data_IF_651427992793
#
_entry.id   IF_651427992793
#
_cell.length_a   1.000
_cell.length_b   1.000
_cell.length_c   1.000
_cell.angle_alpha   90.00
_cell.angle_beta   90.00
_cell.angle_gamma   90.00
#
_symmetry.space_group_name_H-M   'P 1'
#
loop_
_entity.id
_entity.type
_entity.pdbx_description
1 polymer ?
#
# COMPACT_ATOMS: atom_id res chain seq x y z
N UNK A 1 30.30 5.58 55.58
CA UNK A 1 28.68 6.31 55.12
C UNK A 1 28.74 6.80 53.99
N UNK A 2 28.18 6.10 52.57
CA UNK A 2 28.21 6.77 51.21
C UNK A 2 26.89 7.95 51.45
N UNK A 3 27.17 9.25 50.90
CA UNK A 3 26.39 9.94 51.26
C UNK A 3 24.97 9.47 49.89
N UNK A 4 23.94 10.16 50.60
CA UNK A 4 22.51 10.31 50.15
C UNK A 4 22.67 10.61 48.68
N UNK A 5 23.55 11.35 48.50
CA UNK A 5 23.76 11.94 47.23
C UNK A 5 24.28 11.23 46.04
N UNK A 6 24.80 10.61 46.29
CA UNK A 6 25.49 9.24 45.87
C UNK A 6 24.72 8.61 45.01
N UNK A 7 23.37 8.12 45.88
CA UNK A 7 22.37 7.38 45.37
C UNK A 7 21.51 7.63 44.69
N UNK A 8 20.83 8.94 44.67
CA UNK A 8 20.16 9.72 43.55
C UNK A 8 21.17 9.97 42.30
N UNK A 9 22.52 10.17 42.47
CA UNK A 9 23.46 10.37 40.76
C UNK A 9 23.06 8.99 40.46
N UNK A 10 23.60 8.05 40.87
CA UNK A 10 23.43 6.49 40.35
C UNK A 10 22.38 6.24 39.92
N UNK A 11 21.09 6.79 40.40
CA UNK A 11 19.39 6.67 40.07
C UNK A 11 19.48 7.04 39.07
N UNK A 12 19.87 8.28 38.80
CA UNK A 12 19.85 9.38 37.57
C UNK A 12 20.53 8.83 35.96
N UNK A 13 21.87 8.31 36.56
CA UNK A 13 22.17 7.61 35.31
C UNK A 13 21.72 6.22 35.07
N UNK A 14 21.01 5.64 35.76
CA UNK A 14 19.94 4.37 35.25
C UNK A 14 18.86 4.56 34.95
N UNK A 15 18.25 5.80 35.15
CA UNK A 15 16.89 6.26 34.51
C UNK A 15 17.62 6.97 32.80
N UNK A 16 18.34 7.41 33.05
CA UNK A 16 18.56 8.21 31.72
C UNK A 16 18.30 6.73 30.22
N UNK A 17 19.14 5.75 30.33
CA UNK A 17 19.37 4.73 29.60
C UNK A 17 17.82 4.11 29.14
N UNK A 18 17.18 4.16 30.55
CA UNK A 18 15.40 3.12 29.96
C UNK A 18 14.43 3.92 29.44
N UNK A 19 14.89 5.53 29.75
CA UNK A 19 14.37 6.85 29.27
C UNK A 19 14.40 6.82 27.39
N UNK A 20 15.70 6.71 27.57
CA UNK A 20 16.33 6.44 26.02
C UNK A 20 15.51 5.58 25.36
N UNK A 21 15.65 4.20 25.77
CA UNK A 21 15.12 3.06 25.09
C UNK A 21 13.32 3.10 25.28
N UNK A 22 12.81 4.00 26.34
CA UNK A 22 11.36 4.36 26.09
C UNK A 22 11.25 5.05 24.83
N UNK A 23 11.64 6.26 24.50
CA UNK A 23 12.01 7.53 23.62
C UNK A 23 12.23 6.97 22.19
N UNK A 24 13.05 5.86 22.26
CA UNK A 24 13.53 5.23 20.67
C UNK A 24 12.04 4.22 20.74
N UNK A 25 11.78 3.67 21.45
CA UNK A 25 10.36 2.52 21.54
C UNK A 25 9.65 3.79 21.01
N UNK A 26 9.48 4.60 21.32
CA UNK A 26 8.00 5.43 21.61
C UNK A 26 8.19 6.38 19.81
N UNK A 27 9.24 6.35 19.51
CA UNK A 27 9.69 7.11 18.40
C UNK A 27 9.45 5.72 17.20
N UNK A 28 9.93 4.54 17.88
CA UNK A 28 9.93 3.79 16.46
C UNK A 28 8.56 3.46 16.20
N UNK A 29 7.14 3.57 17.43
CA UNK A 29 6.28 3.38 17.37
C UNK A 29 5.26 4.32 16.27
N UNK A 30 5.92 5.58 16.69
CA UNK A 30 5.28 7.10 15.36
C UNK A 30 5.75 6.94 14.19
N UNK A 31 6.61 5.73 13.39
CA UNK A 31 6.49 5.68 12.07
C UNK A 31 5.14 5.70 11.39
N UNK A 32 4.06 5.50 12.08
CA UNK A 32 2.75 5.48 11.26
C UNK A 32 1.70 5.63 12.74
N UNK A 33 1.78 5.53 14.13
CA UNK A 33 0.70 5.67 14.63
C UNK A 33 1.19 6.34 16.49
N UNK A 34 0.46 7.59 16.50
CA UNK A 34 0.49 8.59 17.75
C UNK A 34 -0.53 8.10 18.81
N UNK A 35 -0.68 7.04 19.09
CA UNK A 35 -1.65 6.60 19.84
C UNK A 35 -1.23 5.81 21.52
N UNK A 36 -0.94 6.19 22.17
CA UNK A 36 -0.62 5.94 23.63
C UNK A 36 -2.36 5.63 23.99
N UNK A 37 -2.29 4.04 23.73
CA UNK A 37 -4.22 3.54 24.62
C UNK A 37 -4.08 3.61 25.79
N UNK A 38 -5.51 4.49 25.89
CA UNK A 38 -6.18 4.55 27.65
C UNK A 38 -6.21 3.09 27.72
N UNK A 39 -5.71 2.86 28.93
CA UNK A 39 -5.79 1.60 30.04
C UNK A 39 -7.21 1.19 29.70
N UNK A 40 -7.19 0.34 29.09
CA UNK A 40 -8.33 -0.54 28.61
C UNK A 40 -8.59 -2.24 30.31
N UNK A 41 -9.29 -1.58 30.18
CA UNK A 41 -9.89 -2.88 32.02
C UNK A 41 -9.99 -4.09 31.25
N UNK A 42 -8.95 -4.72 31.63
CA UNK A 42 -9.17 -6.42 31.27
C UNK A 42 -10.29 -6.75 31.16
N UNK A 43 -10.87 -7.00 30.51
CA UNK A 43 -12.31 -8.01 30.24
C UNK A 43 -11.34 -8.97 29.53
N UNK A 44 -11.14 -10.50 30.49
CA UNK A 44 -10.70 -11.40 30.03
C UNK A 44 -11.09 -11.99 29.54
N UNK A 45 -11.19 -11.79 27.87
CA UNK A 45 -11.72 -12.70 27.07
C UNK A 45 -10.61 -14.15 26.88
N UNK A 46 -11.56 -14.98 26.14
CA UNK A 46 -10.60 -16.63 25.99
C UNK A 46 -9.97 -16.52 24.80
N UNK A 47 -8.73 -17.05 25.22
CA UNK A 47 -7.92 -16.79 23.92
C UNK A 47 -9.06 -18.06 22.75
N UNK A 48 -8.52 -16.89 21.49
CA UNK A 48 -9.11 -17.98 20.41
C UNK A 48 -7.74 -18.99 20.08
N UNK A 49 -7.67 -19.94 20.68
CA UNK A 49 -7.25 -20.79 19.58
C UNK A 49 -7.39 -21.24 18.49
N UNK A 50 -6.10 -20.39 17.24
CA UNK A 50 -6.36 -20.97 15.77
C UNK A 50 -5.63 -22.38 15.73
N UNK A 51 -5.98 -23.33 15.13
CA UNK A 51 -5.67 -24.93 14.49
C UNK A 51 -4.79 -23.88 13.50
N UNK A 52 -3.07 -24.34 13.74
CA UNK A 52 -2.08 -24.13 12.81
C UNK A 52 -2.47 -25.14 12.10
N UNK A 53 -2.56 -25.45 10.46
CA UNK A 53 -3.05 -26.19 9.55
C UNK A 53 -1.56 -26.99 9.21
N UNK A 54 -1.74 -28.54 9.55
CA UNK A 54 -0.67 -29.38 9.37
C UNK A 54 0.17 -28.85 8.45
N UNK A 55 1.97 -29.23 8.86
CA UNK A 55 2.96 -28.87 7.64
C UNK A 55 3.03 -30.21 6.94
N UNK A 56 2.72 -29.89 5.50
CA UNK A 56 2.98 -31.19 4.70
C UNK A 56 4.09 -32.29 5.14
N UNK A 57 3.73 -32.88 5.44
CA UNK A 57 4.97 -34.09 5.60
C UNK A 57 5.48 -34.52 4.38
N UNK A 58 6.66 -34.16 4.43
CA UNK A 58 7.23 -34.32 3.15
C UNK A 58 7.88 -36.38 3.18
N UNK A 59 7.31 -36.54 2.02
CA UNK A 59 7.52 -37.90 2.15
C UNK A 59 8.67 -38.17 1.32
N UNK A 60 9.90 -39.27 2.09
CA UNK A 60 10.71 -39.51 1.56
C UNK A 60 11.02 -40.66 -0.04
N UNK A 61 11.48 -39.93 -0.95
CA UNK A 61 11.07 -40.36 -2.29
C UNK A 61 11.27 -42.50 -1.93
N UNK A 62 10.62 -43.17 -2.70
CA UNK A 62 10.61 -44.34 -3.04
C UNK A 62 11.44 -45.07 -3.92
N UNK A 63 12.36 -45.69 -4.38
CA UNK A 63 13.31 -46.00 -5.23
C UNK A 63 12.19 -46.31 -6.84
N UNK A 64 12.68 -45.91 -7.84
CA UNK A 64 12.35 -45.85 -9.30
C UNK A 64 12.54 -47.41 -9.69
N UNK A 65 11.37 -48.32 -10.39
CA UNK A 65 11.69 -49.41 -10.65
C UNK A 65 12.27 -49.47 -11.92
N UNK A 66 12.94 -50.35 -12.54
CA UNK A 66 13.87 -50.04 -13.94
C UNK A 66 13.14 -50.30 -14.97
N UNK A 67 12.69 -49.68 -15.91
CA UNK A 67 12.57 -49.88 -17.51
C UNK A 67 12.77 -50.79 -18.45
N UNK A 68 12.24 -51.69 -18.63
CA UNK A 68 12.60 -52.42 -19.94
C UNK A 68 12.48 -51.96 -21.00
N UNK A 69 13.34 -51.97 -22.12
CA UNK A 69 13.08 -51.12 -23.61
C UNK A 69 12.08 -51.55 -24.17
N UNK A 70 11.21 -50.82 -24.63
CA UNK A 70 10.23 -51.87 -26.13
C UNK A 70 10.27 -50.58 -27.28
N UNK A 71 10.84 -50.69 -28.53
CA UNK A 71 10.68 -50.34 -29.23
C UNK A 71 9.97 -49.18 -30.51
N UNK A 72 10.68 -48.71 -31.00
CA UNK A 72 10.24 -47.47 -32.00
C UNK A 72 9.19 -48.52 -32.94
N UNK A 73 8.00 -47.19 -33.62
CA UNK A 73 8.39 -47.50 -35.12
C UNK A 73 8.58 -45.65 -35.66
N UNK A 74 8.76 -45.31 -36.80
CA UNK A 74 9.11 -44.38 -37.74
C UNK A 74 7.99 -43.79 -38.09
N UNK A 75 8.11 -42.27 -38.62
CA UNK A 75 7.16 -41.40 -39.24
C UNK A 75 6.49 -41.44 -40.18
N UNK A 76 4.97 -40.41 -40.68
CA UNK A 76 4.62 -40.43 -41.54
C UNK A 76 3.74 -39.36 -41.33
N UNK A 77 3.90 -37.95 -41.68
CA UNK A 77 3.64 -36.98 -42.94
C UNK A 77 2.28 -36.21 -42.62
N UNK A 78 3.10 -35.24 -42.56
CA UNK A 78 2.14 -34.12 -43.31
C UNK A 78 1.41 -33.71 -44.63
N UNK A 79 -0.45 -33.27 -44.51
CA UNK A 79 0.10 -32.69 -45.80
C UNK A 79 -1.36 -31.33 -44.97
N UNK A 80 -0.42 -30.17 -45.51
CA UNK A 80 -0.78 -29.54 -46.88
C UNK A 80 -2.52 -29.06 -46.95
N UNK A 81 -1.90 -27.80 -46.50
CA UNK A 81 -3.32 -26.99 -47.44
C UNK A 81 -3.07 -26.82 -48.76
N UNK A 82 -4.76 -26.45 -49.23
CA UNK A 82 -4.55 -25.29 -50.34
C UNK A 82 -5.75 -24.37 -49.92
N UNK A 83 -5.61 -23.62 -50.94
CA UNK A 83 -6.23 -22.06 -50.76
C UNK A 83 -7.44 -22.13 -51.56
N UNK A 84 -8.52 -21.62 -51.88
CA UNK A 84 -9.32 -20.52 -52.87
C UNK A 84 -10.21 -19.89 -52.35
N UNK A 85 -9.82 -18.55 -52.27
CA UNK A 85 -10.68 -17.48 -53.01
C UNK A 85 -10.60 -17.18 -54.60
N UNK A 86 -11.95 -16.52 -54.89
CA UNK A 86 -12.90 -15.15 -54.44
C UNK A 86 -14.61 -15.86 -55.36
N UNK A 87 -15.06 -14.73 -54.99
CA UNK A 87 -16.02 -14.13 -56.26
C UNK A 87 -17.16 -13.30 -55.67
N UNK A 88 -17.20 -12.47 -56.26
CA UNK A 88 -18.03 -11.18 -56.20
C UNK A 88 -17.71 -10.53 -57.54
N UNK A 89 -19.11 -10.07 -58.29
CA UNK A 89 -19.53 -9.25 -58.43
C UNK A 89 -21.26 -9.46 -58.56
N UNK A 90 -22.19 -8.68 -58.57
CA UNK A 90 -22.41 -6.98 -59.19
C UNK A 90 -24.08 -6.16 -59.09
N UNK A 91 -23.53 -5.32 -59.16
CA UNK A 91 -24.65 -4.06 -58.53
C UNK A 91 -25.54 -4.03 -60.31
N UNK A 92 -26.50 -3.05 -60.61
CA UNK A 92 -27.33 -2.42 -59.87
C UNK A 92 -28.74 -1.90 -60.64
N UNK A 93 -29.74 -0.70 -60.41
CA UNK A 93 -29.30 0.39 -61.10
C UNK A 93 -30.20 1.59 -60.39
N UNK A 94 -30.32 3.12 -60.44
CA UNK A 94 -30.81 4.11 -60.39
C UNK A 94 -31.62 5.11 -60.99
N UNK A 95 -32.11 6.29 -61.24
CA UNK A 95 -32.78 6.79 -60.81
C UNK A 95 -33.97 7.45 -61.66
N UNK A 96 -34.36 9.02 -61.88
CA UNK A 96 -34.68 10.24 -60.06
C UNK A 96 -36.44 10.35 -60.77
N UNK A 97 -36.66 12.03 -60.92
CA UNK A 97 -37.38 12.73 -59.86
C UNK A 97 -38.48 13.20 -60.36
N UNK A 98 -39.44 13.79 -59.00
CA UNK A 98 -39.58 15.26 -59.46
C UNK A 98 -40.43 15.84 -57.84
N UNK A 99 -40.37 16.90 -57.63
CA UNK A 99 -40.66 18.23 -57.21
C UNK A 99 -41.38 18.89 -58.07
N UNK A 100 -41.78 20.28 -57.58
CA UNK A 100 -42.24 20.67 -56.46
C UNK A 100 -43.96 21.15 -55.99
N UNK A 101 -44.55 21.23 -55.16
CA UNK A 101 -45.48 22.23 -54.60
C UNK A 101 -47.22 21.95 -54.56
N UNK A 102 -47.97 22.59 -54.35
CA UNK A 102 -47.87 23.59 -52.80
C UNK A 102 -48.52 23.54 -51.76
N UNK A 103 -48.61 24.08 -50.54
CA UNK A 103 -49.48 24.86 -49.51
C UNK A 103 -50.66 24.18 -49.28
N UNK A 104 -51.57 23.46 -48.66
CA UNK A 104 -52.49 24.11 -47.58
C UNK A 104 -52.73 23.87 -46.11
N UNK A 105 -52.12 24.40 -44.85
CA UNK A 105 -52.66 24.83 -43.63
C UNK A 105 -54.05 23.86 -43.27
N UNK A 106 -54.24 23.56 -42.44
CA UNK A 106 -55.02 23.67 -40.96
C UNK A 106 -55.15 22.49 -39.87
N UNK A 107 -54.80 22.58 -39.07
CA UNK A 107 -55.27 21.81 -37.83
C UNK A 107 -55.23 20.59 -37.36
N UNK A 108 -54.69 19.86 -36.71
CA UNK A 108 -55.50 18.81 -35.48
C UNK A 108 -54.40 18.54 -34.83
N UNK A 109 -54.54 18.53 -34.01
CA UNK A 109 -54.10 17.69 -32.36
C UNK A 109 -52.43 17.50 -31.85
N UNK A 110 -51.95 17.70 -30.61
CA UNK A 110 -51.01 18.17 -29.36
C UNK A 110 -50.41 16.57 -29.99
N UNK A 111 -49.29 16.10 -30.03
CA UNK A 111 -48.57 14.96 -30.02
C UNK A 111 -47.35 15.58 -29.02
N UNK A 112 -47.68 14.18 -28.27
CA UNK A 112 -46.19 14.71 -27.02
C UNK A 112 -44.42 14.95 -27.18
N UNK A 113 -44.00 15.65 -27.12
CA UNK A 113 -42.38 16.09 -27.39
C UNK A 113 -41.46 14.68 -27.22
N UNK A 114 -40.92 14.08 -28.38
CA UNK A 114 -40.00 13.87 -28.38
C UNK A 114 -38.80 13.19 -28.01
N UNK A 115 -38.78 13.02 -26.50
CA UNK A 115 -37.64 12.75 -25.80
C UNK A 115 -36.20 13.42 -26.29
N UNK A 116 -35.49 14.08 -26.22
CA UNK A 116 -34.30 14.62 -26.94
C UNK A 116 -33.38 12.88 -26.46
N UNK A 117 -32.53 12.67 -27.63
CA UNK A 117 -31.85 11.73 -26.32
C UNK A 117 -30.63 11.93 -25.97
N UNK A 118 -30.78 11.93 -24.60
CA UNK A 118 -29.48 12.51 -24.29
C UNK A 118 -28.57 11.86 -24.88
N UNK A 119 -26.93 12.08 -24.99
CA UNK A 119 -25.75 11.55 -25.14
C UNK A 119 -25.53 10.55 -24.03
N UNK A 120 -25.26 9.30 -24.90
CA UNK A 120 -24.40 8.22 -24.68
C UNK A 120 -23.54 9.01 -23.89
N UNK A 121 -23.47 9.02 -22.37
CA UNK A 121 -22.41 8.69 -21.69
C UNK A 121 -21.56 7.68 -21.79
N UNK A 122 -20.05 7.91 -22.01
CA UNK A 122 -19.13 6.64 -22.38
C UNK A 122 -19.27 6.03 -20.91
N UNK A 123 -19.16 4.31 -20.90
CA UNK A 123 -18.88 4.26 -19.82
C UNK A 123 -17.28 4.55 -19.61
N UNK A 124 -17.45 4.84 -18.06
CA UNK A 124 -16.18 5.14 -17.46
C UNK A 124 -15.16 4.02 -17.58
N UNK A 125 -14.26 4.35 -18.34
CA UNK A 125 -13.03 3.61 -18.65
C UNK A 125 -12.30 3.28 -17.23
N UNK A 126 -12.26 1.82 -16.86
CA UNK A 126 -12.20 1.38 -15.83
C UNK A 126 -10.29 1.65 -15.48
N UNK A 127 -9.74 2.33 -14.84
CA UNK A 127 -8.59 2.75 -15.35
C UNK A 127 -7.58 1.38 -14.28
N UNK A 128 -7.07 0.59 -14.73
CA UNK A 128 -6.58 -0.15 -13.33
C UNK A 128 -5.28 0.29 -12.84
N UNK A 129 -5.25 0.37 -11.73
CA UNK A 129 -3.96 0.59 -10.99
C UNK A 129 -2.82 0.01 -10.81
N UNK A 130 -1.93 1.15 -11.16
CA UNK A 130 -0.33 0.99 -11.43
C UNK A 130 0.17 0.18 -10.04
N UNK A 131 0.48 -1.19 -9.93
CA UNK A 131 1.32 -1.78 -8.96
C UNK A 131 3.29 -1.76 -9.48
N UNK A 132 4.06 -0.98 -8.13
CA UNK A 132 5.20 -0.89 -8.44
C UNK A 132 5.84 -2.85 -8.33
N UNK A 133 6.46 -3.10 -9.17
CA UNK A 133 7.16 -4.13 -9.45
C UNK A 133 7.73 -4.52 -7.98
N UNK A 134 8.11 -5.47 -7.44
CA UNK A 134 8.61 -6.38 -6.17
C UNK A 134 10.27 -5.86 -6.23
N UNK A 135 10.30 -5.08 -4.75
CA UNK A 135 11.54 -4.21 -5.04
C UNK A 135 11.72 -4.42 -3.77
N UNK A 136 13.20 -4.71 -3.16
CA UNK A 136 13.85 -4.11 -1.69
C UNK A 136 14.81 -2.98 -1.71
N UNK A 137 13.86 -2.00 -0.68
CA UNK A 137 14.91 -0.86 -0.55
C UNK A 137 15.56 -0.86 1.24
N UNK A 138 16.31 -0.35 0.93
CA UNK A 138 17.04 -0.57 2.26
C UNK A 138 17.56 1.37 2.55
N UNK A 139 17.43 1.53 3.77
CA UNK A 139 17.26 2.55 4.45
C UNK A 139 18.83 3.12 5.35
N UNK A 140 18.79 3.99 5.42
CA UNK A 140 20.05 4.78 6.47
C UNK A 140 18.90 5.96 7.52
N UNK A 141 18.67 5.71 8.35
CA UNK A 141 17.89 6.84 9.51
C UNK A 141 18.63 7.57 10.04
N UNK A 142 18.43 8.85 10.58
CA UNK A 142 18.64 9.64 11.34
C UNK A 142 17.70 10.24 12.28
N UNK A 143 18.10 10.91 13.54
CA UNK A 143 17.27 11.46 14.09
C UNK A 143 17.69 11.94 15.32
N UNK A 144 17.11 13.26 16.14
CA UNK A 144 17.14 13.94 16.98
C UNK A 144 16.01 14.05 18.14
N UNK A 145 16.15 13.28 19.27
CA UNK A 145 15.15 13.56 20.40
C UNK A 145 15.48 13.94 21.76
N UNK A 146 15.27 14.87 21.62
CA UNK A 146 15.76 15.45 23.48
C UNK A 146 16.92 16.28 23.37
N UNK A 147 17.12 16.70 21.47
CA UNK A 147 18.80 16.85 21.70
C UNK A 147 19.74 16.09 22.06
N UNK A 148 19.27 14.96 21.62
CA UNK A 148 20.44 13.40 21.46
C UNK A 148 20.18 12.75 19.87
N UNK A 149 21.14 13.07 19.23
CA UNK A 149 21.05 12.54 17.55
C UNK A 149 21.49 10.66 17.70
N UNK A 150 20.77 9.81 17.20
CA UNK A 150 20.30 8.27 16.73
C UNK A 150 20.46 8.04 15.62
N UNK A 151 21.01 7.07 15.20
CA UNK A 151 20.81 5.94 14.17
C UNK A 151 20.31 4.51 13.90
N UNK A 152 19.68 4.54 12.92
CA UNK A 152 18.98 3.43 12.38
C UNK A 152 19.40 2.89 11.01
N UNK A 153 18.80 1.81 10.79
CA UNK A 153 18.49 0.82 9.06
C UNK A 153 17.71 0.47 9.37
N UNK A 154 16.59 0.80 8.22
CA UNK A 154 15.68 0.09 7.84
C UNK A 154 15.79 -0.67 6.49
N UNK A 155 14.58 -1.93 6.17
CA UNK A 155 14.48 -2.81 4.90
C UNK A 155 12.93 -2.57 4.76
N UNK A 156 12.83 -2.22 3.51
CA UNK A 156 11.54 -2.41 2.85
C UNK A 156 11.62 -3.64 2.18
N UNK A 157 10.72 -4.79 1.91
CA UNK A 157 10.21 -6.10 1.37
C UNK A 157 9.33 -5.18 0.62
N UNK A 158 8.75 -4.84 -0.35
CA UNK A 158 8.09 -4.98 -1.59
C UNK A 158 8.11 -6.46 -2.60
N UNK A 159 6.42 -6.74 -2.42
CA UNK A 159 6.79 -8.46 -2.98
C UNK A 159 5.20 -8.35 -3.61
N UNK A 160 5.23 -8.97 -4.70
CA UNK A 160 3.58 -9.70 -4.92
C UNK A 160 3.65 -10.26 -6.22
N UNK A 161 2.75 -10.97 -6.63
CA UNK A 161 2.54 -12.32 -7.56
C UNK A 161 1.37 -11.71 -9.07
N UNK A 162 1.01 -10.49 -8.67
CA UNK A 162 -0.38 -9.86 -9.48
C UNK A 162 -1.28 -10.16 -8.63
N UNK A 163 -1.32 -10.59 -8.13
CA UNK A 163 -3.01 -10.83 -7.20
C UNK A 163 -2.75 -10.67 -5.82
N UNK A 164 -1.37 -11.12 -5.36
CA UNK A 164 -1.58 -10.58 -3.72
C UNK A 164 -0.29 -9.97 -3.41
N UNK A 165 -0.15 -9.67 -2.65
CA UNK A 165 1.04 -8.29 -2.34
C UNK A 165 1.40 -8.77 -0.64
N UNK A 166 2.51 -8.63 -0.60
CA UNK A 166 3.11 -8.61 0.84
C UNK A 166 3.98 -7.57 0.61
N UNK A 167 4.02 -6.44 2.18
CA UNK A 167 4.94 -5.64 2.61
C UNK A 167 5.61 -6.00 3.40
N UNK A 168 7.04 -6.02 3.90
CA UNK A 168 7.48 -5.79 5.03
C UNK A 168 8.70 -4.80 5.42
N UNK A 169 8.39 -3.65 6.28
CA UNK A 169 9.24 -3.39 6.82
C UNK A 169 9.43 -3.08 8.25
N UNK A 170 11.29 -3.33 8.00
CA UNK A 170 12.03 -3.40 9.61
C UNK A 170 13.12 -2.51 9.63
N UNK A 171 12.89 -2.00 10.74
CA UNK A 171 13.31 -0.66 11.94
C UNK A 171 14.42 -0.94 12.64
N UNK A 172 15.72 -0.92 12.61
CA UNK A 172 16.07 -1.48 14.11
C UNK A 172 17.49 -0.52 14.32
N UNK A 173 18.06 -0.75 15.74
CA UNK A 173 19.39 -0.34 15.62
C UNK A 173 20.28 -1.37 16.59
N UNK A 174 21.29 -1.42 16.29
CA UNK A 174 22.37 -2.34 17.52
C UNK A 174 22.01 -2.42 18.46
N UNK A 175 21.70 -3.49 19.51
CA UNK A 175 21.13 -3.26 21.07
C UNK A 175 20.20 -2.49 21.53
N UNK A 176 19.76 -2.16 20.41
CA UNK A 176 18.09 -1.31 20.89
C UNK A 176 16.96 -2.14 20.16
N UNK A 177 17.09 -3.03 19.54
CA UNK A 177 15.93 -3.85 18.85
C UNK A 177 15.46 -3.66 17.35
N UNK A 178 14.06 -4.34 17.28
CA UNK A 178 13.70 -3.58 16.08
C UNK A 178 12.14 -3.64 15.90
N UNK A 179 11.96 -3.00 15.12
CA UNK A 179 10.31 -2.92 14.82
C UNK A 179 9.84 -3.46 13.58
N UNK A 180 9.31 -4.04 13.41
CA UNK A 180 8.54 -4.91 11.64
C UNK A 180 7.42 -4.40 11.87
N UNK A 181 7.19 -4.16 10.39
CA UNK A 181 5.45 -4.50 10.21
C UNK A 181 5.45 -5.05 9.28
N UNK A 182 4.25 -5.51 9.17
CA UNK A 182 3.87 -6.65 7.81
C UNK A 182 2.70 -6.41 7.14
N UNK A 183 2.34 -6.25 6.37
CA UNK A 183 0.93 -5.88 5.54
C UNK A 183 1.07 -6.91 4.31
N UNK A 184 0.07 -7.72 4.42
CA UNK A 184 -0.71 -8.74 2.96
C UNK A 184 -1.62 -8.58 2.70
N UNK A 185 -1.90 -8.39 1.67
CA UNK A 185 -3.52 -8.50 1.15
C UNK A 185 -3.63 -8.69 -0.59
N UNK A 186 -4.85 -8.70 -1.23
CA UNK A 186 -4.87 -8.52 -2.28
C UNK A 186 -4.54 -7.51 -3.45
N UNK A 187 -4.21 -7.42 -4.79
CA UNK A 187 -4.28 -6.87 -5.54
C UNK A 187 -5.26 -6.25 -6.09
N UNK A 188 -5.96 -5.15 -6.05
CA UNK A 188 -7.42 -4.73 -6.98
C UNK A 188 -7.58 -4.17 -8.23
N UNK A 189 -8.23 -3.67 -8.88
CA UNK A 189 -8.47 -3.16 -9.98
C UNK A 189 -7.89 -1.63 -9.52
N UNK A 190 -8.94 -1.27 -8.38
CA UNK A 190 -8.59 0.32 -7.55
C UNK A 190 -7.04 0.01 -6.86
N UNK A 191 -6.51 -1.44 -6.40
CA UNK A 191 -4.65 -0.42 -5.64
C UNK A 191 -4.78 -1.98 -4.68
N UNK A 192 -4.60 -1.54 -3.50
CA UNK A 192 -4.39 -2.51 -2.95
C UNK A 192 -5.64 -2.96 -2.25
N UNK A 193 -5.51 -3.83 -1.30
CA UNK A 193 -6.81 -4.57 -0.71
C UNK A 193 -6.23 -5.27 0.65
N UNK A 194 -6.05 -4.24 1.83
CA UNK A 194 -5.14 -5.24 2.89
C UNK A 194 -6.03 -6.00 3.45
N UNK A 195 -5.54 -7.17 4.01
CA UNK A 195 -6.41 -8.21 4.37
C UNK A 195 -5.73 -8.86 6.41
N UNK A 196 -4.54 -8.20 6.34
CA UNK A 196 -3.29 -8.46 7.65
C UNK A 196 -2.36 -7.01 8.18
N UNK A 197 -2.93 -6.54 8.88
CA UNK A 197 -1.55 -6.04 9.11
C UNK A 197 -1.01 -6.49 10.32
N UNK A 198 1.00 -6.42 10.75
CA UNK A 198 1.33 -7.31 11.86
C UNK A 198 2.11 -5.56 12.16
N UNK A 199 1.83 -5.18 13.46
CA UNK A 199 3.14 -4.50 14.15
C UNK A 199 3.67 -5.09 15.36
N UNK A 200 5.31 -5.75 15.27
CA UNK A 200 5.70 -6.57 15.93
C UNK A 200 6.98 -5.15 16.94
N UNK A 201 7.14 -4.99 17.98
CA UNK A 201 8.21 -4.84 18.47
C UNK A 201 9.24 -6.03 19.74
N UNK A 202 8.27 -6.17 20.67
CA UNK A 202 8.58 -7.30 21.04
C UNK A 202 7.54 -8.25 21.30
N UNK A 203 5.90 -7.72 20.51
CA UNK A 203 4.88 -9.06 20.71
C UNK A 203 4.21 -8.67 19.43
N UNK A 204 3.58 -9.39 18.78
CA UNK A 204 2.55 -9.53 17.63
C UNK A 204 1.62 -8.75 17.83
N UNK A 205 0.81 -7.10 17.27
CA UNK A 205 0.06 -6.57 17.44
C UNK A 205 -0.86 -6.88 15.90
N UNK A 206 -1.92 -7.22 15.85
CA UNK A 206 -2.76 -7.24 14.83
C UNK A 206 -3.81 -6.68 14.13
N UNK A 207 -3.89 -6.05 12.86
CA UNK A 207 -5.56 -5.81 12.34
C UNK A 207 -5.32 -6.49 11.29
N UNK A 208 -6.99 -7.48 11.47
CA UNK A 208 -7.21 -8.27 10.25
C UNK A 208 -8.55 -7.55 9.50
N UNK A 209 -8.53 -7.74 8.64
CA UNK A 209 -9.53 -6.88 7.60
C UNK A 209 -10.54 -7.81 7.06
N UNK A 210 -11.73 -7.88 7.63
CA UNK A 210 -12.56 -9.04 7.11
C UNK A 210 -13.57 -8.67 6.06
N UNK A 211 -12.87 -8.94 4.88
CA UNK A 211 -14.03 -8.10 3.84
C UNK A 211 -15.22 -8.88 3.72
N UNK A 212 -15.41 -9.66 4.19
CA UNK A 212 -16.74 -10.67 4.43
C UNK A 212 -17.94 -10.21 5.25
N UNK A 213 -17.58 -9.65 6.52
CA UNK A 213 -18.29 -9.35 7.31
C UNK A 213 -18.01 -7.91 7.58
N UNK A 214 -17.20 -7.17 6.67
CA UNK A 214 -17.37 -5.44 6.55
C UNK A 214 -16.44 -4.88 7.68
N UNK A 215 -15.94 -5.76 8.51
CA UNK A 215 -15.51 -4.87 9.73
C UNK A 215 -13.81 -5.38 10.06
N UNK A 216 -12.99 -4.22 10.73
CA UNK A 216 -11.57 -4.46 11.38
C UNK A 216 -11.71 -5.16 12.52
N UNK A 217 -10.80 -6.44 12.74
CA UNK A 217 -10.54 -6.89 14.07
C UNK A 217 -9.65 -6.67 14.78
N UNK A 218 -9.00 -6.09 15.89
CA UNK A 218 -7.62 -6.22 16.56
C UNK A 218 -7.21 -7.23 17.63
N UNK A 219 -6.03 -7.44 17.69
CA UNK A 219 -5.39 -8.25 18.53
C UNK A 219 -5.55 -8.27 20.07
N UNK A 220 -5.60 -6.94 20.57
CA UNK A 220 -5.20 -6.11 22.03
C UNK A 220 -6.84 -6.23 22.44
N UNK A 221 -7.98 -6.83 21.61
CA UNK A 221 -9.43 -6.88 22.37
C UNK A 221 -10.18 -5.66 22.07
N UNK A 222 -9.83 -4.69 21.21
CA UNK A 222 -10.30 -3.76 21.08
C UNK A 222 -11.42 -3.87 20.08
N UNK A 223 -12.97 -3.31 20.49
CA UNK A 223 -14.08 -3.71 19.57
C UNK A 223 -13.80 -3.38 18.30
N UNK A 224 -14.34 -4.33 17.45
CA UNK A 224 -14.43 -4.63 15.90
C UNK A 224 -15.10 -2.87 15.32
N UNK A 225 -14.28 -2.49 14.44
CA UNK A 225 -15.16 -1.36 14.15
C UNK A 225 -15.48 -1.88 12.42
N UNK A 226 -16.55 -1.05 11.81
CA UNK A 226 -16.16 -1.35 9.90
C UNK A 226 -15.51 -0.59 9.58
N UNK A 227 -15.47 -1.48 8.86
CA UNK A 227 -14.57 -1.39 7.30
C UNK A 227 -14.54 -0.26 6.75
N UNK A 228 -13.64 0.50 6.17
CA UNK A 228 -14.04 2.04 5.48
C UNK A 228 -13.72 1.74 4.30
N UNK A 229 -14.45 2.32 3.25
CA UNK A 229 -13.84 2.21 1.37
C UNK A 229 -12.57 2.76 1.61
N UNK A 230 -11.55 1.39 1.11
CA UNK A 230 -10.40 1.66 0.71
C UNK A 230 -9.76 2.02 1.44
N UNK A 231 -9.47 1.54 2.45
CA UNK A 231 -8.90 1.33 3.77
C UNK A 231 -7.53 0.94 3.64
N UNK A 232 -6.74 1.54 4.00
CA UNK A 232 -5.04 1.06 3.99
C UNK A 232 -4.96 0.51 5.15
N UNK A 233 -4.06 -0.41 5.51
CA UNK A 233 -3.29 -0.21 6.78
C UNK A 233 -2.12 0.51 6.84
N UNK A 234 -1.37 0.91 7.71
CA UNK A 234 -0.25 2.31 7.78
C UNK A 234 1.35 1.59 7.25
N UNK A 235 0.91 0.43 6.17
CA UNK A 235 2.57 0.12 5.40
C UNK A 235 1.80 0.45 3.99
N UNK A 236 0.69 -0.24 3.80
CA UNK A 236 0.35 -0.47 2.63
C UNK A 236 -0.38 1.07 2.12
N UNK A 237 -0.73 2.03 2.67
CA UNK A 237 -0.94 3.34 2.29
C UNK A 237 0.14 4.34 1.64
N UNK A 238 1.29 3.67 1.78
CA UNK A 238 2.40 4.52 1.07
C UNK A 238 2.69 3.88 -0.02
N UNK A 239 2.59 2.39 0.10
CA UNK A 239 2.09 1.88 -1.62
C UNK A 239 0.89 1.96 -2.70
N UNK A 240 0.21 2.16 -1.77
CA UNK A 240 -1.08 2.94 -2.21
C UNK A 240 -0.95 4.18 -2.91
N UNK A 241 -0.84 5.43 -2.07
CA UNK A 241 -0.25 6.25 -2.72
C UNK A 241 0.10 6.52 -4.00
N UNK A 242 1.17 5.78 -4.03
CA UNK A 242 2.36 5.65 -5.06
C UNK A 242 1.52 4.87 -6.59
N UNK A 243 0.63 4.33 -6.48
CA UNK A 243 -0.35 3.51 -7.17
C UNK A 243 -1.14 4.33 -7.89
N UNK A 244 -1.61 5.15 -6.87
CA UNK A 244 -2.90 6.47 -6.88
C UNK A 244 -2.09 7.64 -7.96
N UNK A 245 -1.17 8.11 -7.88
CA UNK A 245 -0.17 9.00 -8.10
C UNK A 245 -0.02 8.85 -10.22
N UNK A 246 0.80 7.30 -9.95
CA UNK A 246 1.30 6.88 -10.53
C UNK A 246 0.25 6.60 -12.04
N UNK A 247 -0.68 5.64 -11.49
CA UNK A 247 -2.32 5.49 -12.48
C UNK A 247 -2.73 6.93 -13.20
N UNK A 248 -2.90 8.16 -12.38
CA UNK A 248 -3.69 8.82 -13.01
C UNK A 248 -3.24 10.01 -12.67
N UNK A 249 -1.73 10.63 -12.97
CA UNK A 249 -0.81 11.79 -12.49
C UNK A 249 -1.95 13.07 -12.69
N UNK A 250 -2.44 13.37 -13.62
CA UNK A 250 -3.60 14.13 -14.00
C UNK A 250 -4.36 14.82 -13.01
N UNK A 251 -4.65 13.42 -12.05
CA UNK A 251 -5.62 14.21 -10.86
C UNK A 251 -5.18 14.37 -9.95
N UNK A 252 -3.75 14.72 -10.03
CA UNK A 252 -3.12 14.63 -8.92
C UNK A 252 -2.31 16.16 -9.29
N UNK A 253 -2.55 16.74 -9.53
CA UNK A 253 -1.48 18.39 -9.47
C UNK A 253 -1.38 18.39 -8.23
N UNK A 254 -0.19 19.75 -7.87
CA UNK A 254 0.22 20.55 -6.78
C UNK A 254 -1.01 21.07 -6.10
N UNK A 255 -1.16 20.72 -4.43
CA UNK A 255 -1.79 21.22 -3.96
C UNK A 255 -3.13 20.25 -3.43
N UNK A 256 -3.74 19.30 -4.45
CA UNK A 256 -4.64 17.94 -3.93
C UNK A 256 -4.35 17.26 -3.05
N UNK A 257 -5.15 17.09 -2.22
CA UNK A 257 -5.61 16.26 -1.16
C UNK A 257 -6.06 15.31 -1.26
N UNK A 258 -4.98 13.81 -0.90
CA UNK A 258 -5.99 12.47 -0.92
C UNK A 258 -6.05 12.03 0.63
N UNK A 259 -7.40 11.53 0.86
CA UNK A 259 -7.57 11.35 2.26
C UNK A 259 -7.97 9.75 1.63
N UNK A 260 -7.25 8.82 2.80
CA UNK A 260 -7.37 7.79 2.91
C UNK A 260 -7.21 7.02 4.56
N UNK A 261 -8.26 6.11 4.62
CA UNK A 261 -8.40 5.19 6.05
C UNK A 261 -7.02 4.68 5.76
N UNK A 262 -6.30 4.88 6.82
CA UNK A 262 -4.71 4.54 7.13
C UNK A 262 -4.95 3.56 8.59
N UNK A 263 -5.19 2.05 8.49
CA UNK A 263 -5.63 1.40 9.85
C UNK A 263 -4.37 0.75 10.20
N UNK A 264 -4.23 1.23 11.52
CA UNK A 264 -3.09 1.04 12.59
C UNK A 264 -3.61 -0.19 13.38
N UNK A 265 -2.83 -0.82 14.33
CA UNK A 265 -3.07 -2.24 15.21
C UNK A 265 -4.22 -1.88 16.82
N UNK A 266 -4.21 -0.04 16.63
CA UNK A 266 -5.10 0.74 17.32
C UNK A 266 -6.46 1.21 17.14
N UNK A 267 -6.93 0.95 15.48
CA UNK A 267 -7.91 1.23 14.89
C UNK A 267 -7.68 2.47 13.41
N UNK A 268 -8.62 2.78 12.99
CA UNK A 268 -8.25 4.09 11.68
C UNK A 268 -8.23 4.91 12.23
N UNK A 269 -7.40 5.72 11.07
CA UNK A 269 -7.11 7.04 11.38
C UNK A 269 -7.34 7.98 9.91
N UNK A 270 -7.56 9.01 9.71
CA UNK A 270 -8.03 9.92 8.20
C UNK A 270 -7.23 9.99 8.33
N UNK A 271 -6.25 9.86 7.23
CA UNK A 271 -4.80 10.00 6.58
C UNK A 271 -4.83 11.52 5.39
N UNK A 272 -4.89 12.46 5.66
CA UNK A 272 -4.93 13.39 4.49
C UNK A 272 -3.51 14.10 4.19
N UNK A 273 -3.03 13.22 2.74
CA UNK A 273 -1.80 14.16 2.40
C UNK A 273 -2.16 14.91 0.79
N UNK A 274 -1.00 16.68 1.13
CA UNK A 274 -1.04 17.02 0.12
C UNK A 274 -0.15 16.47 -0.85
N UNK A 275 -0.41 16.62 -2.04
CA UNK A 275 0.56 16.44 -3.04
C UNK A 275 1.31 17.85 -3.14
N UNK A 276 2.55 18.19 -3.15
CA UNK A 276 3.70 19.03 -3.36
C UNK A 276 4.29 18.77 -4.43
N UNK A 277 5.84 19.63 -4.69
CA UNK A 277 6.44 20.09 -5.90
C UNK A 277 7.47 18.25 -5.87
N UNK A 278 7.78 17.88 -7.37
CA UNK A 278 9.28 17.25 -7.80
C UNK A 278 10.66 17.81 -6.89
N UNK A 279 11.17 17.03 -6.46
CA UNK A 279 12.43 17.66 -5.84
C UNK A 279 13.41 16.58 -6.81
N UNK A 280 14.64 17.03 -6.77
CA UNK A 280 15.88 15.96 -6.63
C UNK A 280 16.52 16.35 -5.04
N UNK A 281 16.23 14.80 -4.89
CA UNK A 281 16.91 14.62 -3.40
C UNK A 281 18.54 13.79 -4.04
N UNK A 282 19.58 14.56 -2.83
CA UNK A 282 20.74 14.08 -2.96
C UNK A 282 20.74 13.01 -1.45
N UNK A 283 20.36 11.80 -1.42
CA UNK A 283 20.24 10.66 -0.88
C UNK A 283 21.40 9.66 -0.53
N UNK A 284 21.79 8.95 0.91
CA UNK A 284 22.99 8.00 0.84
C UNK A 284 23.41 6.98 -0.32
N UNK A 285 22.00 6.81 -1.30
CA UNK A 285 21.84 5.60 -2.44
C UNK A 285 22.04 6.89 -3.13
N UNK A 286 22.07 7.78 -3.54
CA UNK A 286 22.52 8.91 -4.45
C UNK A 286 21.51 9.73 -5.06
N UNK A 287 21.44 10.35 -6.36
CA UNK A 287 20.44 10.82 -6.65
C UNK A 287 19.31 10.35 -7.26
N UNK A 288 17.89 10.77 -6.70
CA UNK A 288 17.05 11.01 -7.13
C UNK A 288 16.16 11.91 -7.29
N UNK A 289 15.12 11.63 -8.53
CA UNK A 289 14.19 12.65 -8.34
C UNK A 289 12.86 12.10 -7.38
N UNK A 290 12.24 12.97 -6.91
CA UNK A 290 10.72 11.99 -6.65
C UNK A 290 9.74 13.12 -5.66
N UNK A 291 8.69 13.13 -6.35
CA UNK A 291 7.25 13.55 -5.85
C UNK A 291 6.94 13.90 -3.89
N UNK A 292 7.07 15.28 -3.72
CA UNK A 292 6.87 15.22 -2.32
C UNK A 292 5.67 15.20 -1.61
N UNK A 293 5.05 14.41 -0.63
CA UNK A 293 3.62 14.88 -0.45
C UNK A 293 3.85 15.30 1.37
N UNK A 294 3.00 16.17 1.80
CA UNK A 294 2.67 16.17 2.90
C UNK A 294 1.79 15.81 3.91
N UNK A 295 1.82 15.68 5.15
CA UNK A 295 0.18 15.44 5.84
C UNK A 295 0.99 16.63 6.89
N UNK A 296 -0.16 17.17 7.48
CA UNK A 296 0.30 18.62 8.58
C UNK A 296 -0.19 17.62 9.92
N UNK A 297 0.16 17.91 10.97
CA UNK A 297 -0.30 17.07 12.22
C UNK A 297 -1.94 17.56 12.87
N UNK A 298 -2.36 17.07 13.23
CA UNK A 298 -4.15 17.18 13.41
C UNK A 298 -4.38 17.41 14.24
N UNK A 299 -3.13 16.70 15.49
CA UNK A 299 -3.11 17.28 16.74
C UNK A 299 -1.85 17.83 17.63
N UNK A 300 -1.50 18.41 18.39
CA UNK A 300 -0.47 19.12 18.81
C UNK A 300 0.40 17.54 19.10
N UNK A 301 0.10 16.55 19.78
CA UNK A 301 1.17 15.27 19.67
C UNK A 301 1.06 14.73 18.84
N UNK A 302 0.46 14.62 16.95
CA UNK A 302 1.04 14.42 15.69
C UNK A 302 2.18 14.85 14.73
N UNK A 303 3.36 14.00 14.74
CA UNK A 303 4.20 14.94 13.86
C UNK A 303 3.98 15.03 12.43
N UNK A 304 3.83 16.61 11.87
CA UNK A 304 4.06 16.35 10.39
C UNK A 304 5.00 14.99 9.91
N UNK A 305 4.18 15.15 8.86
CA UNK A 305 4.75 13.71 8.03
C UNK A 305 5.28 14.41 6.60
N UNK A 306 6.38 14.02 6.05
CA UNK A 306 6.67 13.88 4.43
C UNK A 306 7.32 13.15 4.35
N UNK A 307 6.83 12.82 2.46
CA UNK A 307 7.25 11.86 2.10
C UNK A 307 7.24 12.09 0.92
N UNK A 308 8.22 11.04 0.23
CA UNK A 308 8.74 11.55 -0.87
C UNK A 308 8.80 10.25 -2.08
N UNK A 309 8.47 10.09 -3.06
CA UNK A 309 7.62 9.14 -3.99
C UNK A 309 8.45 9.21 -5.14
N UNK A 310 9.62 8.13 -5.56
CA UNK A 310 10.80 7.98 -6.53
C UNK A 310 10.33 7.45 -7.72
N UNK A 311 9.81 7.87 -8.87
CA UNK A 311 9.73 7.31 -9.95
C UNK A 311 10.74 6.12 -10.21
N UNK A 312 11.76 6.31 -10.06
CA UNK A 312 12.68 5.06 -10.35
C UNK A 312 12.71 4.42 -9.13
N UNK A 313 12.03 4.50 -8.42
CA UNK A 313 11.96 3.32 -7.11
C UNK A 313 10.54 2.43 -7.53
N UNK A 314 9.61 2.51 -8.51
CA UNK A 314 8.31 2.39 -8.72
C UNK A 314 7.50 3.17 -8.45
N UNK A 315 7.95 4.79 -7.54
CA UNK A 315 7.01 5.60 -7.19
C UNK A 315 6.94 5.04 -5.35
N UNK A 316 7.80 4.10 -4.67
CA UNK A 316 7.86 3.83 -3.25
C UNK A 316 8.79 5.01 -2.67
N UNK A 317 8.63 4.80 -1.46
CA UNK A 317 8.65 5.80 -0.93
C UNK A 317 10.96 5.86 -0.93
N UNK A 318 11.39 6.96 -0.76
CA UNK A 318 12.72 7.05 -1.14
C UNK A 318 12.99 7.66 -0.13
N UNK A 319 12.41 8.68 0.80
CA UNK A 319 12.51 9.23 2.04
C UNK A 319 11.21 9.42 2.67
N UNK A 320 10.91 8.98 3.93
CA UNK A 320 10.07 9.66 4.91
C UNK A 320 10.19 10.41 6.18
N UNK A 321 10.23 11.45 6.59
CA UNK A 321 10.51 12.35 7.40
C UNK A 321 9.31 12.75 8.03
N UNK A 322 9.53 12.60 9.97
CA UNK A 322 8.75 12.84 10.82
C UNK A 322 8.90 13.98 11.86
N UNK A 323 8.74 14.72 11.81
CA UNK A 323 8.96 16.25 12.59
C UNK A 323 8.14 16.43 13.40
N UNK A 324 8.46 16.58 14.79
CA UNK A 324 7.90 17.36 15.89
C UNK A 324 7.58 18.65 16.12
N UNK A 325 6.96 19.30 16.83
CA UNK A 325 7.17 20.68 16.93
C UNK A 325 8.08 21.43 17.84
N UNK A 326 8.56 20.58 18.49
CA UNK A 326 10.03 20.17 19.80
C UNK A 326 11.23 20.50 19.00
N UNK A 327 11.19 20.06 17.53
CA UNK A 327 12.66 19.84 16.67
C UNK A 327 12.92 18.30 16.65
N UNK A 328 11.87 17.64 17.56
CA UNK A 328 12.89 16.50 17.16
C UNK A 328 12.21 15.78 15.75
N UNK A 329 12.71 15.21 15.71
CA UNK A 329 12.77 14.39 14.05
C UNK A 329 13.12 12.54 13.82
N UNK A 330 12.60 12.02 12.77
CA UNK A 330 12.90 10.96 12.15
C UNK A 330 13.58 11.47 10.73
N UNK A 331 13.76 10.46 9.82
CA UNK A 331 14.88 10.74 8.23
C UNK A 331 15.26 9.58 7.87
N UNK A 332 14.30 9.12 7.69
CA UNK A 332 14.44 8.04 6.61
C UNK A 332 14.75 7.72 5.53
N UNK A 333 16.02 8.00 5.41
CA UNK A 333 16.69 7.77 3.41
C UNK A 333 16.96 6.42 3.05
N UNK A 334 16.73 6.63 1.69
CA UNK A 334 16.88 5.74 0.90
C UNK A 334 18.74 5.45 0.18
N UNK A 335 19.16 4.35 0.68
CA UNK A 335 20.09 3.86 0.59
C UNK A 335 20.43 2.83 -0.56
N UNK A 336 19.94 2.61 -0.78
CA UNK A 336 19.75 1.33 -2.13
C UNK A 336 19.34 0.60 -2.16
N UNK A 337 18.80 -0.21 -3.53
CA UNK A 337 17.69 -1.12 -3.30
C UNK A 337 18.19 -2.12 -4.28
N UNK A 338 17.40 -3.55 -4.58
CA UNK A 338 18.27 -4.44 -4.88
C UNK A 338 16.65 -5.70 -5.34
N UNK A 339 16.72 -6.83 -5.82
CA UNK A 339 15.91 -8.05 -6.42
C UNK A 339 15.71 -8.12 -4.30
N UNK A 340 13.63 -8.53 -4.28
CA UNK A 340 13.09 -8.65 -3.15
C UNK A 340 13.91 -10.06 -2.73
#
# INVERSE_FOLDING_TARGET
MVSADDTAARRRRLLLPGLLALLIHLLVLLIVNPRPAPEAQTIILRPLIYDAPPEPVTATPAPRPRATPTRRPRPVAVPEQPAATPETPMAPPAPPPDEPAPAQEAAAALAPLAAASAPATPPPLEVQAFIPGSLRLKYALRGELSSLSYQASGELLWAHDGQNYEARMEVGAFLLGSRVQHSRGRITPAGLQPQRFVDRVRQDRVAEFDQTQGQIRFSEGAPPVALPQDAQDQLSVFVQLGSLISTTPQRYPRGTAITLPAVGVYGPESWSVVVEDEETLSLPGGELRALKLSRAPTRADEPRAEIWLAPALGWLPARIRLSQENGDFIDQQWRGSGPP
#
